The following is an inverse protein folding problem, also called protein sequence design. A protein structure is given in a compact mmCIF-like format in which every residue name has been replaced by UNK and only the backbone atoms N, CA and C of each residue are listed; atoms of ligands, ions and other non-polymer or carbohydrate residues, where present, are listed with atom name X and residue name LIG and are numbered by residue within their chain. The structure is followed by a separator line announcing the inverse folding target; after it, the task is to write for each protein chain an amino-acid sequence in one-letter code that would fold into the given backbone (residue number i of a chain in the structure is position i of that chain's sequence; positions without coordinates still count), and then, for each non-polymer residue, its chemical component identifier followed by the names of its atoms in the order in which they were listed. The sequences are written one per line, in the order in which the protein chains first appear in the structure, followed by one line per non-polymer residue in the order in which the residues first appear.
data_IF_800002574187
#
_entry.id   IF_800002574187
#
_cell.length_a   1.000
_cell.length_b   1.000
_cell.length_c   1.000
_cell.angle_alpha   90.00
_cell.angle_beta   90.00
_cell.angle_gamma   90.00
#
_symmetry.space_group_name_H-M   'P 1'
#
loop_
_entity.id
_entity.type
_entity.pdbx_description
1 polymer ?
#
# COMPACT_ATOMS: atom_id res chain seq x y z
N UNK A 1 -8.49 -30.29 -2.90
CA UNK A 1 -8.58 -29.16 -3.61
C UNK A 1 -6.95 -28.51 -3.96
N UNK A 2 -6.78 -29.03 -4.65
CA UNK A 2 -5.27 -28.52 -5.64
C UNK A 2 -6.47 -26.91 -6.52
N UNK A 3 -5.29 -25.55 -5.74
CA UNK A 3 -5.06 -24.14 -6.35
C UNK A 3 -4.44 -24.76 -7.95
N UNK A 4 -4.89 -24.84 -9.14
CA UNK A 4 -4.29 -24.21 -10.45
C UNK A 4 -4.59 -22.97 -10.82
N UNK A 5 -3.75 -22.09 -10.00
CA UNK A 5 -2.77 -20.75 -10.27
C UNK A 5 -1.63 -21.14 -11.41
N UNK A 6 -2.09 -21.88 -12.42
CA UNK A 6 -1.64 -21.42 -13.78
C UNK A 6 -1.51 -20.27 -14.39
N UNK A 7 -0.61 -19.28 -13.38
CA UNK A 7 -0.17 -17.89 -14.19
C UNK A 7 -0.85 -18.18 -16.48
N UNK A 8 -1.84 -17.10 -16.50
CA UNK A 8 -1.88 -16.91 -17.86
C UNK A 8 -0.85 -16.39 -18.22
N UNK A 9 0.55 -17.15 -18.95
CA UNK A 9 0.94 -16.66 -19.76
C UNK A 9 -0.12 -15.78 -20.56
N UNK A 10 -0.13 -14.64 -20.72
CA UNK A 10 -0.72 -13.91 -21.77
C UNK A 10 0.42 -13.87 -22.50
N UNK A 11 0.71 -14.57 -23.76
CA UNK A 11 0.91 -14.57 -24.77
C UNK A 11 1.17 -13.07 -25.34
N UNK A 12 1.61 -12.03 -25.61
CA UNK A 12 1.41 -11.02 -26.14
C UNK A 12 0.86 -11.27 -27.65
N UNK A 13 0.34 -9.97 -27.66
CA UNK A 13 -1.02 -10.77 -28.81
C UNK A 13 0.55 -9.78 -30.05
N UNK A 14 0.30 -11.22 -31.61
CA UNK A 14 1.07 -11.16 -32.55
C UNK A 14 1.71 -9.83 -33.26
N UNK A 15 0.43 -8.69 -32.80
CA UNK A 15 0.13 -7.47 -33.50
C UNK A 15 1.43 -6.45 -32.98
N UNK A 16 1.71 -6.73 -31.58
CA UNK A 16 2.66 -6.42 -30.90
C UNK A 16 4.01 -7.00 -30.97
N UNK A 17 4.27 -7.92 -31.12
CA UNK A 17 5.47 -8.99 -31.69
C UNK A 17 5.95 -8.23 -33.07
N UNK A 18 5.26 -8.11 -33.89
CA UNK A 18 5.25 -7.32 -35.06
C UNK A 18 5.86 -6.21 -35.45
N UNK A 19 4.88 -5.16 -34.67
CA UNK A 19 5.47 -3.99 -34.64
C UNK A 19 6.38 -3.76 -33.50
N UNK A 20 6.99 -4.52 -32.84
CA UNK A 20 8.52 -4.29 -32.16
C UNK A 20 9.65 -4.55 -33.03
N UNK A 21 9.25 -5.42 -33.45
CA UNK A 21 10.39 -5.98 -35.08
C UNK A 21 10.21 -4.47 -35.84
N UNK A 22 9.51 -4.45 -36.18
CA UNK A 22 9.70 -2.93 -37.38
C UNK A 22 10.38 -2.02 -36.62
N UNK A 23 9.91 -1.75 -35.19
CA UNK A 23 10.35 -0.54 -34.88
C UNK A 23 12.14 -0.45 -34.56
N UNK A 24 11.90 -2.08 -34.84
CA UNK A 24 13.56 -1.99 -34.15
C UNK A 24 14.48 -2.35 -35.62
N UNK A 25 13.71 -2.62 -36.59
CA UNK A 25 14.86 -2.55 -37.90
C UNK A 25 14.25 -1.17 -38.60
N UNK A 26 13.56 0.03 -38.47
CA UNK A 26 13.65 1.57 -38.40
C UNK A 26 14.34 1.93 -37.66
N UNK A 27 14.50 1.87 -36.14
CA UNK A 27 15.45 2.48 -35.58
C UNK A 27 16.79 1.93 -35.93
N UNK A 28 17.30 1.40 -36.43
CA UNK A 28 18.44 0.35 -37.01
C UNK A 28 19.09 1.10 -38.09
N UNK A 29 17.96 1.49 -38.47
CA UNK A 29 17.95 2.33 -40.32
C UNK A 29 18.03 3.76 -40.16
N UNK A 30 17.50 4.74 -39.09
CA UNK A 30 17.82 6.07 -38.61
C UNK A 30 18.86 6.48 -37.69
N UNK A 31 19.54 5.10 -37.00
CA UNK A 31 20.69 5.05 -36.41
C UNK A 31 22.07 5.56 -37.24
N UNK A 32 21.92 4.64 -37.80
CA UNK A 32 23.26 4.80 -39.33
C UNK A 32 23.06 5.99 -40.53
N UNK A 33 21.79 6.17 -40.33
CA UNK A 33 21.59 7.85 -41.11
C UNK A 33 22.16 8.60 -40.35
N UNK A 34 21.72 8.59 -39.06
CA UNK A 34 22.03 9.86 -38.12
C UNK A 34 23.90 9.55 -37.59
N UNK A 35 24.56 8.84 -38.11
CA UNK A 35 26.00 8.46 -37.71
C UNK A 35 26.17 7.89 -36.14
N UNK A 36 25.15 7.35 -35.77
CA UNK A 36 25.14 6.68 -34.79
C UNK A 36 24.54 8.33 -33.26
N UNK A 37 24.64 9.51 -33.87
CA UNK A 37 24.52 10.39 -32.89
C UNK A 37 23.09 10.40 -32.59
N UNK A 38 23.09 10.09 -31.33
CA UNK A 38 21.22 9.14 -31.17
C UNK A 38 21.12 9.38 -29.34
N UNK A 39 20.55 8.97 -28.87
CA UNK A 39 19.95 9.32 -27.69
C UNK A 39 19.90 7.84 -27.14
N UNK A 40 20.68 7.20 -26.31
CA UNK A 40 20.40 5.91 -26.08
C UNK A 40 19.31 4.82 -25.65
N UNK A 41 18.69 4.28 -26.13
CA UNK A 41 17.60 3.79 -25.26
C UNK A 41 17.44 3.83 -23.87
N UNK A 42 16.32 3.76 -23.00
CA UNK A 42 16.05 3.82 -22.02
C UNK A 42 16.49 2.51 -21.34
N UNK A 43 17.36 2.37 -20.30
CA UNK A 43 17.37 0.91 -19.91
C UNK A 43 16.00 0.06 -19.45
N UNK A 44 15.90 -0.72 -20.09
CA UNK A 44 14.82 -1.60 -19.58
C UNK A 44 15.38 -2.75 -18.47
N UNK A 45 14.95 -3.03 -17.40
CA UNK A 45 14.98 -4.28 -16.67
C UNK A 45 15.32 -5.66 -17.30
N UNK A 46 16.04 -6.02 -17.93
CA UNK A 46 16.03 -7.50 -18.38
C UNK A 46 16.41 -8.36 -17.85
N UNK A 47 15.63 -9.60 -17.34
CA UNK A 47 16.26 -10.63 -16.64
C UNK A 47 16.64 -12.21 -17.59
N UNK A 48 18.15 -11.95 -17.56
CA UNK A 48 18.93 -13.09 -18.05
C UNK A 48 18.85 -14.36 -16.91
N UNK A 49 18.40 -15.38 -17.19
CA UNK A 49 18.81 -16.53 -16.70
C UNK A 49 19.69 -17.24 -17.00
N UNK A 50 21.16 -17.23 -16.44
CA UNK A 50 22.41 -18.44 -16.29
C UNK A 50 22.21 -19.50 -15.88
N UNK A 51 22.63 -20.59 -16.68
CA UNK A 51 22.41 -22.06 -16.38
C UNK A 51 24.09 -22.21 -15.28
N UNK A 52 24.28 -23.07 -14.96
CA UNK A 52 25.43 -23.50 -14.17
C UNK A 52 26.24 -24.67 -15.11
N UNK A 53 26.86 -23.95 -15.91
CA UNK A 53 27.97 -24.94 -17.28
C UNK A 53 29.57 -24.07 -16.76
N UNK A 54 30.77 -25.23 -16.89
CA UNK A 54 32.06 -24.15 -16.83
C UNK A 54 32.08 -23.29 -17.58
N UNK A 55 33.09 -22.50 -17.31
CA UNK A 55 33.58 -21.08 -17.86
C UNK A 55 33.73 -21.65 -19.57
N UNK A 56 34.79 -22.61 -19.28
CA UNK A 56 35.57 -23.47 -20.35
C UNK A 56 34.02 -23.82 -21.77
N UNK A 57 33.00 -23.73 -21.65
CA UNK A 57 32.10 -24.41 -22.48
C UNK A 57 31.35 -23.17 -23.19
N UNK A 58 31.87 -21.68 -22.64
CA UNK A 58 31.09 -20.66 -23.05
C UNK A 58 32.49 -19.86 -23.98
N UNK A 59 34.00 -20.68 -23.59
CA UNK A 59 35.07 -20.20 -24.65
C UNK A 59 35.70 -20.26 -25.60
N UNK A 60 35.38 -19.57 -26.49
CA UNK A 60 36.17 -20.24 -27.88
C UNK A 60 36.94 -21.14 -28.04
N UNK A 61 36.87 -22.14 -29.00
CA UNK A 61 38.02 -23.49 -29.15
C UNK A 61 39.21 -22.51 -29.58
N UNK A 62 40.14 -22.12 -28.80
CA UNK A 62 41.27 -21.83 -28.89
C UNK A 62 42.27 -22.80 -27.85
N UNK A 63 43.49 -23.20 -28.38
CA UNK A 63 44.05 -24.00 -27.36
C UNK A 63 45.28 -22.81 -26.52
N UNK A 64 44.68 -22.80 -25.56
CA UNK A 64 45.74 -21.29 -24.66
C UNK A 64 44.54 -20.83 -23.11
N UNK A 65 45.37 -21.83 -22.34
CA UNK A 65 44.77 -21.68 -21.21
C UNK A 65 43.29 -21.43 -20.23
N UNK A 66 42.96 -22.89 -20.12
CA UNK A 66 41.50 -23.41 -19.36
C UNK A 66 41.17 -22.43 -17.80
N UNK A 67 40.57 -21.90 -17.94
CA UNK A 67 39.69 -21.38 -16.33
C UNK A 67 38.87 -22.07 -16.02
N UNK A 68 39.42 -22.85 -14.77
CA UNK A 68 38.34 -24.26 -14.26
C UNK A 68 37.29 -23.72 -13.29
N UNK A 69 37.01 -22.30 -13.37
CA UNK A 69 35.83 -21.67 -12.46
C UNK A 69 34.57 -22.11 -12.82
N UNK A 70 33.49 -22.30 -12.44
CA UNK A 70 32.16 -22.42 -13.28
C UNK A 70 31.30 -20.67 -12.98
N UNK A 71 30.69 -20.66 -13.98
CA UNK A 71 29.22 -19.44 -14.31
C UNK A 71 28.70 -18.55 -13.12
N UNK A 72 28.11 -19.71 -12.22
CA UNK A 72 27.64 -19.50 -11.06
C UNK A 72 28.84 -18.84 -9.80
N UNK A 73 27.86 -18.25 -9.04
CA UNK A 73 29.04 -18.04 -8.14
C UNK A 73 28.82 -18.76 -6.95
N UNK A 74 29.49 -19.22 -6.05
CA UNK A 74 29.25 -20.09 -4.88
C UNK A 74 27.83 -19.54 -3.88
N UNK A 75 27.39 -18.36 -3.89
CA UNK A 75 26.51 -17.43 -2.96
C UNK A 75 25.08 -17.86 -3.67
N UNK A 76 25.14 -17.66 -5.24
CA UNK A 76 24.13 -18.23 -5.86
C UNK A 76 23.75 -19.54 -6.13
N UNK A 77 24.22 -20.81 -6.05
CA UNK A 77 24.42 -22.10 -5.63
C UNK A 77 24.08 -22.72 -4.49
N UNK A 78 24.65 -21.43 -3.17
CA UNK A 78 24.44 -22.10 -2.12
C UNK A 78 24.03 -20.69 -1.10
N UNK A 79 22.37 -20.12 -1.47
CA UNK A 79 21.88 -19.17 -0.73
C UNK A 79 22.54 -18.48 0.58
N UNK A 80 22.80 -16.90 0.19
CA UNK A 80 23.81 -16.06 1.09
C UNK A 80 23.61 -16.63 2.39
N UNK A 81 24.18 -17.34 3.46
CA UNK A 81 24.61 -17.92 4.38
C UNK A 81 24.64 -16.18 5.77
N UNK A 82 23.49 -16.74 6.50
CA UNK A 82 23.78 -15.72 7.52
C UNK A 82 24.97 -15.45 8.08
N UNK A 83 24.96 -14.50 8.00
CA UNK A 83 26.29 -13.77 8.72
C UNK A 83 26.93 -13.95 10.00
N UNK A 84 27.40 -14.85 10.61
CA UNK A 84 27.17 -15.72 12.12
C UNK A 84 27.18 -17.26 12.07
N UNK A 85 27.43 -17.37 13.08
CA UNK A 85 26.55 -18.84 13.59
C UNK A 85 25.22 -19.17 13.90
N UNK A 86 24.79 -19.77 13.30
CA UNK A 86 23.42 -20.08 13.39
C UNK A 86 22.98 -20.48 14.62
N UNK A 87 22.49 -19.82 15.75
CA UNK A 87 21.95 -19.61 16.97
C UNK A 87 20.67 -20.28 17.06
N UNK A 88 19.71 -20.82 17.29
CA UNK A 88 18.23 -21.51 18.52
C UNK A 88 18.15 -20.00 19.07
N UNK A 89 16.79 -19.56 19.34
CA UNK A 89 16.14 -18.76 20.18
C UNK A 89 16.66 -19.23 21.42
N UNK A 90 17.24 -20.71 22.50
CA UNK A 90 16.90 -20.59 23.61
C UNK A 90 18.24 -20.61 23.60
N UNK A 91 19.24 -20.94 22.91
CA UNK A 91 20.84 -20.60 22.84
C UNK A 91 21.48 -18.92 22.81
N UNK A 92 20.60 -18.23 22.59
CA UNK A 92 20.79 -16.90 22.57
C UNK A 92 20.77 -16.25 23.90
N UNK A 93 21.76 -15.58 24.12
CA UNK A 93 21.57 -14.94 25.26
C UNK A 93 21.05 -13.51 25.28
N UNK A 94 20.55 -12.96 26.00
CA UNK A 94 19.62 -12.09 26.44
C UNK A 94 20.06 -10.63 26.09
N UNK A 95 21.43 -10.23 25.91
CA UNK A 95 21.93 -9.34 24.94
C UNK A 95 22.11 -9.15 23.65
N UNK A 96 22.09 -10.86 22.87
CA UNK A 96 21.44 -11.00 21.77
C UNK A 96 19.87 -11.03 21.08
N UNK A 97 19.49 -11.18 22.15
CA UNK A 97 17.78 -10.86 21.91
C UNK A 97 17.40 -9.37 21.67
N UNK A 98 18.35 -8.96 22.59
CA UNK A 98 18.11 -7.03 22.63
C UNK A 98 18.31 -6.46 21.31
N UNK A 99 19.80 -7.32 20.93
CA UNK A 99 20.18 -6.81 19.71
C UNK A 99 19.37 -6.63 18.50
N UNK A 100 18.97 -8.44 17.93
CA UNK A 100 17.75 -8.36 17.38
C UNK A 100 16.81 -7.58 17.44
N UNK A 101 16.59 -7.81 18.53
CA UNK A 101 14.80 -6.89 18.53
C UNK A 101 15.00 -5.00 18.02
N UNK A 102 16.04 -4.95 18.19
CA UNK A 102 16.42 -3.64 18.25
C UNK A 102 16.75 -3.33 16.17
N UNK A 103 17.63 -4.50 15.92
CA UNK A 103 17.39 -4.41 14.14
C UNK A 103 16.13 -4.79 13.61
N UNK A 104 15.30 -5.61 14.49
CA UNK A 104 14.15 -5.60 13.50
C UNK A 104 13.07 -4.58 13.43
N UNK A 105 13.14 -3.96 15.04
CA UNK A 105 12.60 -2.39 15.06
C UNK A 105 13.27 -1.30 13.97
N UNK A 106 14.40 -1.45 13.70
CA UNK A 106 14.95 -0.33 12.61
C UNK A 106 14.49 -0.56 11.46
N UNK A 107 14.66 -2.25 11.15
CA UNK A 107 14.01 -2.55 9.48
C UNK A 107 12.59 -2.33 9.51
N UNK A 108 11.81 -2.51 10.22
CA UNK A 108 10.29 -2.28 10.46
C UNK A 108 10.21 -0.96 10.20
N UNK A 109 10.66 0.07 10.46
CA UNK A 109 10.75 1.52 10.97
C UNK A 109 11.13 2.23 9.29
N UNK A 110 12.10 1.66 8.59
CA UNK A 110 12.77 2.33 7.26
C UNK A 110 11.58 1.24 6.10
N UNK A 111 10.99 0.13 5.96
CA UNK A 111 9.95 0.09 5.77
C UNK A 111 8.79 0.24 5.47
N UNK A 112 8.43 1.47 6.47
CA UNK A 112 7.33 2.15 6.82
C UNK A 112 7.78 3.24 6.47
N UNK A 113 9.02 4.31 6.15
CA UNK A 113 9.35 4.85 5.74
C UNK A 113 9.56 4.82 4.23
N UNK A 114 9.92 3.83 3.97
CA UNK A 114 10.19 3.34 2.07
C UNK A 114 8.76 3.72 1.78
N UNK A 115 7.96 2.81 2.25
CA UNK A 115 6.12 2.89 2.02
C UNK A 115 5.89 4.40 1.71
N UNK A 116 5.99 4.99 3.11
CA UNK A 116 5.43 6.57 2.76
C UNK A 116 6.15 7.67 2.07
N UNK A 117 7.23 6.85 1.20
CA UNK A 117 8.17 7.74 0.04
C UNK A 117 7.41 7.03 -1.08
N UNK A 118 7.47 6.32 -0.94
CA UNK A 118 6.59 5.62 -2.29
C UNK A 118 4.98 5.99 -2.42
N UNK A 119 4.59 6.18 -1.41
CA UNK A 119 3.32 6.58 -1.94
C UNK A 119 3.12 7.94 -1.45
N UNK A 120 3.77 9.07 -1.02
CA UNK A 120 4.12 10.12 -1.46
C UNK A 120 4.23 10.71 -3.19
N UNK A 121 5.43 9.77 -3.55
CA UNK A 121 5.76 9.80 -4.80
C UNK A 121 4.34 9.39 -5.90
N UNK A 122 3.35 8.38 -5.44
CA UNK A 122 2.13 8.42 -6.81
C UNK A 122 1.35 9.30 -6.13
N UNK A 123 1.14 9.79 -5.11
CA UNK A 123 0.26 11.12 -5.06
C UNK A 123 0.89 12.03 -5.85
N UNK A 124 2.25 12.65 -5.69
CA UNK A 124 2.29 13.58 -6.69
C UNK A 124 2.36 13.26 -8.08
N UNK A 125 2.76 12.15 -8.55
CA UNK A 125 2.48 11.93 -10.25
C UNK A 125 1.22 11.88 -10.52
N UNK A 126 -0.05 11.72 -9.69
CA UNK A 126 -1.68 11.52 -9.56
C UNK A 126 -2.33 12.20 -8.67
N UNK A 127 -2.37 13.67 -8.85
CA UNK A 127 -2.73 14.07 -7.91
C UNK A 127 -4.37 13.86 -8.05
N UNK A 128 -5.17 14.04 -6.68
CA UNK A 128 -6.57 14.16 -6.29
C UNK A 128 -7.05 12.44 -5.85
N UNK A 129 -8.45 11.95 -6.23
CA UNK A 129 -8.91 10.59 -5.80
C UNK A 129 -8.52 9.72 -6.56
N UNK A 130 -8.28 9.82 -7.78
CA UNK A 130 -7.49 9.22 -9.06
C UNK A 130 -6.69 7.82 -7.95
N UNK A 131 -5.98 8.46 -7.30
CA UNK A 131 -4.50 6.94 -6.41
C UNK A 131 -5.45 6.36 -5.54
N UNK A 132 -5.14 5.21 -5.01
CA UNK A 132 -5.72 3.87 -4.15
C UNK A 132 -5.31 4.28 -2.67
N UNK A 133 -4.37 5.36 -2.96
CA UNK A 133 -3.71 5.62 -1.40
C UNK A 133 -4.33 7.06 -0.82
N UNK A 134 -4.94 7.76 -2.09
CA UNK A 134 -5.69 9.14 -1.48
C UNK A 134 -6.99 8.72 -0.48
N UNK A 135 -7.52 8.10 -1.67
CA UNK A 135 -9.30 6.73 -1.41
C UNK A 135 -8.70 6.76 -0.01
N UNK A 136 -8.30 5.76 0.63
CA UNK A 136 -7.60 5.08 1.36
C UNK A 136 -7.42 6.27 2.86
N UNK A 137 -6.82 7.46 2.53
CA UNK A 137 -6.29 8.15 3.67
C UNK A 137 -7.32 9.00 3.87
N UNK A 138 -8.18 9.58 2.75
CA UNK A 138 -9.73 10.16 2.82
C UNK A 138 -10.67 9.75 3.91
N UNK A 139 -10.72 7.73 3.06
CA UNK A 139 -11.46 6.92 3.69
C UNK A 139 -11.00 6.88 5.84
N UNK A 140 -10.03 6.70 5.87
CA UNK A 140 -8.91 6.64 7.33
C UNK A 140 -9.67 8.40 7.97
N UNK A 141 -9.58 9.45 7.33
CA UNK A 141 -9.75 10.50 7.96
C UNK A 141 -11.28 10.53 8.60
N UNK A 142 -12.26 10.04 7.34
CA UNK A 142 -13.57 9.73 7.44
C UNK A 142 -13.45 9.36 8.70
N UNK A 143 -12.91 7.72 9.00
CA UNK A 143 -13.06 6.86 10.21
C UNK A 143 -13.07 7.35 11.07
N UNK A 144 -11.60 7.98 11.54
CA UNK A 144 -11.08 8.87 12.74
C UNK A 144 -12.32 9.79 13.09
N UNK A 145 -12.74 10.87 12.33
CA UNK A 145 -13.56 11.92 12.70
C UNK A 145 -15.06 11.17 13.04
N UNK A 146 -15.41 9.66 12.58
CA UNK A 146 -16.46 9.59 13.24
C UNK A 146 -16.01 8.64 14.26
N UNK A 147 -15.18 8.00 14.12
CA UNK A 147 -15.05 7.21 15.84
C UNK A 147 -14.90 8.28 17.08
N UNK A 148 -14.39 9.63 16.45
CA UNK A 148 -14.86 10.49 18.12
C UNK A 148 -16.23 11.19 17.97
N UNK A 149 -16.58 10.81 19.07
CA UNK A 149 -18.04 11.04 19.53
C UNK A 149 -18.64 12.32 19.48
N UNK A 150 -17.86 13.33 18.49
CA UNK A 150 -18.07 14.95 18.11
C UNK A 150 -19.02 14.84 16.45
N UNK A 151 -19.11 13.76 15.86
CA UNK A 151 -20.17 13.27 14.81
C UNK A 151 -20.47 12.13 14.62
N UNK A 152 -22.07 12.05 14.53
CA UNK A 152 -23.25 11.62 14.53
C UNK A 152 -23.07 11.18 12.69
N UNK A 153 -22.74 10.06 12.12
CA UNK A 153 -23.51 9.90 10.89
C UNK A 153 -24.74 9.89 10.45
N UNK A 154 -25.50 10.52 9.87
CA UNK A 154 -26.67 10.50 9.71
C UNK A 154 -27.05 9.88 8.59
N UNK A 155 -27.47 8.60 8.69
CA UNK A 155 -28.05 7.46 8.08
C UNK A 155 -29.25 7.94 7.94
N UNK A 156 -29.69 8.28 6.14
CA UNK A 156 -31.03 8.25 5.93
C UNK A 156 -31.89 7.38 6.22
N UNK A 157 -33.42 7.68 6.87
CA UNK A 157 -33.90 7.19 7.64
C UNK A 157 -34.62 5.37 6.91
N UNK A 158 -34.12 4.71 7.31
CA UNK A 158 -34.54 3.44 6.45
C UNK A 158 -35.15 2.67 8.16
N UNK A 159 -35.54 2.71 8.91
CA UNK A 159 -36.45 1.90 9.82
C UNK A 159 -35.97 0.68 10.04
N UNK A 160 -34.74 0.32 10.58
CA UNK A 160 -34.64 -0.75 11.12
C UNK A 160 -35.48 -1.89 11.80
N UNK A 161 -35.99 -2.50 11.89
CA UNK A 161 -36.26 -3.20 13.22
C UNK A 161 -35.37 -3.66 13.96
N UNK A 162 -35.50 -3.78 15.03
CA UNK A 162 -35.06 -3.48 16.53
C UNK A 162 -34.84 -5.07 16.56
N UNK A 163 -34.04 -5.77 16.04
CA UNK A 163 -33.94 -7.57 15.64
C UNK A 163 -33.19 -7.82 17.33
N UNK A 164 -32.52 -7.22 17.83
CA UNK A 164 -32.04 -7.16 19.23
C UNK A 164 -32.78 -6.16 20.55
N UNK A 165 -32.50 -6.92 21.71
CA UNK A 165 -33.33 -6.21 23.19
C UNK A 165 -32.07 -5.23 23.11
N UNK A 166 -30.99 -5.28 22.98
CA UNK A 166 -29.88 -3.82 22.94
C UNK A 166 -30.27 -2.79 22.20
N UNK A 167 -29.90 -3.23 21.22
CA UNK A 167 -30.46 -2.11 20.01
C UNK A 167 -32.11 -1.46 20.59
N UNK A 168 -33.30 -1.89 20.87
CA UNK A 168 -34.32 -1.73 21.26
C UNK A 168 -34.32 -0.78 22.70
N UNK A 169 -32.84 -0.94 23.65
CA UNK A 169 -33.20 -0.32 24.81
C UNK A 169 -32.33 1.16 24.44
N UNK A 170 -31.70 0.82 23.49
CA UNK A 170 -30.18 2.34 23.14
C UNK A 170 -31.21 2.85 22.74
N UNK A 171 -31.97 2.92 21.51
CA UNK A 171 -33.12 3.73 21.30
C UNK A 171 -34.05 4.22 22.25
N UNK A 172 -34.62 3.65 23.04
CA UNK A 172 -35.70 3.97 23.84
C UNK A 172 -35.20 4.72 24.87
N UNK A 173 -33.71 4.78 25.03
CA UNK A 173 -32.81 5.18 26.07
C UNK A 173 -32.54 7.18 25.62
N UNK A 174 -32.61 6.68 24.22
CA UNK A 174 -32.55 8.21 22.90
C UNK A 174 -33.83 8.66 22.86
N UNK A 175 -34.81 7.59 22.73
CA UNK A 175 -36.10 8.93 22.46
C UNK A 175 -36.40 9.52 23.96
N UNK A 176 -36.44 8.89 25.25
CA UNK A 176 -36.36 9.30 26.56
C UNK A 176 -35.47 10.33 26.80
N UNK A 177 -34.32 10.68 25.95
CA UNK A 177 -33.18 11.78 26.16
C UNK A 177 -33.90 13.06 25.58
N UNK A 178 -34.44 12.61 24.28
CA UNK A 178 -34.89 13.41 23.62
C UNK A 178 -36.49 14.01 24.13
N UNK A 179 -37.70 13.49 24.57
CA UNK A 179 -38.24 14.04 25.19
C UNK A 179 -37.87 15.16 26.44
N UNK A 180 -37.15 14.56 27.04
CA UNK A 180 -36.84 15.15 28.11
C UNK A 180 -36.09 16.55 28.02
N UNK A 181 -34.95 16.54 26.75
CA UNK A 181 -34.83 18.05 26.35
C UNK A 181 -35.58 18.26 25.30
N UNK A 182 -36.55 18.18 25.23
CA UNK A 182 -37.58 18.73 24.24
C UNK A 182 -38.47 19.66 25.60
N UNK A 183 -38.65 18.70 26.39
CA UNK A 183 -39.93 19.41 27.94
C UNK A 183 -39.06 20.74 28.52
N UNK A 184 -37.68 20.41 28.37
CA UNK A 184 -36.95 21.23 29.10
C UNK A 184 -36.71 22.76 28.52
N UNK A 185 -36.46 22.52 27.06
CA UNK A 185 -36.49 23.74 26.51
C UNK A 185 -38.13 24.40 26.20
N UNK A 186 -39.06 23.91 25.93
CA UNK A 186 -40.47 24.14 26.37
C UNK A 186 -40.77 25.13 28.02
N UNK A 187 -40.34 24.42 28.97
CA UNK A 187 -39.81 24.98 30.35
C UNK A 187 -39.18 26.23 30.00
N UNK A 188 -38.54 26.62 29.38
CA UNK A 188 -37.18 27.73 29.65
C UNK A 188 -38.14 28.77 28.98
N UNK A 189 -39.03 28.39 27.94
CA UNK A 189 -39.63 29.71 26.99
C UNK A 189 -41.28 30.14 27.73
N UNK A 190 -41.40 29.50 28.91
CA UNK A 190 -42.84 29.98 29.30
C UNK A 190 -42.66 30.84 30.55
N UNK A 191 -41.34 31.43 30.81
CA UNK A 191 -41.22 32.09 31.98
C UNK A 191 -40.11 33.88 31.54
N UNK A 192 -41.18 34.74 30.61
CA UNK A 192 -40.39 35.66 30.54
C UNK A 192 -42.01 36.61 30.04
N UNK A 193 -43.03 36.79 31.42
CA UNK A 193 -43.92 37.58 31.19
C UNK A 193 -44.20 38.56 32.30
N UNK A 194 -42.78 39.63 32.62
CA UNK A 194 -42.93 40.61 33.29
C UNK A 194 -43.36 41.59 33.08
N UNK A 195 -45.03 41.38 33.27
CA UNK A 195 -45.90 42.65 33.49
C UNK A 195 -45.44 43.98 34.14
N UNK A 196 -45.36 45.25 33.75
CA UNK A 196 -44.57 46.53 34.59
C UNK A 196 -46.19 47.25 34.88
N UNK A 197 -46.45 47.86 35.49
CA UNK A 197 -47.76 48.37 36.01
C UNK A 197 -47.51 49.54 35.62
N UNK A 198 -46.46 50.03 34.93
CA UNK A 198 -46.53 51.79 34.57
C UNK A 198 -47.35 51.80 32.91
N UNK A 199 -48.13 51.05 32.61
CA UNK A 199 -49.14 51.15 31.27
C UNK A 199 -50.61 51.11 31.80
N UNK A 200 -50.82 51.28 32.74
CA UNK A 200 -52.53 51.12 32.91
C UNK A 200 -52.93 51.78 33.83
N UNK A 201 -52.83 53.33 33.28
CA UNK A 201 -53.72 54.41 33.92
C UNK A 201 -54.61 55.08 32.38
N UNK A 202 -55.65 55.43 32.71
CA UNK A 202 -56.60 55.98 31.56
C UNK A 202 -56.09 57.19 31.72
#
# INVERSE_FOLDING_TARGET
ASVDDKERQETEPALHVEVRSMLHSLFNKLDALSNYHYTPRPVAPEMKVISNVSAITMEEVAPVTVADSALLAPQEVKGKKQKGELKSKEEMTDTDKKRARRLKKTRQRQRQRDRLRAAKEISKINPGLGNKYSKLRAEKQVLDVTNNNNVTMVEESKEKTVKSSTAFFNKLQDEVKNQIKSKTTLKKKKNKWNITAKKLKL
#
